data_IF_108725635285
#
_entry.id   IF_108725635285
#
_cell.length_a   1.000
_cell.length_b   1.000
_cell.length_c   1.000
_cell.angle_alpha   90.00
_cell.angle_beta   90.00
_cell.angle_gamma   90.00
#
_symmetry.space_group_name_H-M   'P 1'
#
loop_
_entity.id
_entity.type
_entity.pdbx_description
1 polymer ?
#
# COMPACT_ATOMS: atom_id res chain seq x y z
N UNK A 1 -8.90 -7.75 -1.73
CA UNK A 1 -8.26 -6.44 -1.41
C UNK A 1 -6.96 -5.96 -1.95
N UNK A 2 -5.89 -7.13 -2.32
CA UNK A 2 -4.52 -6.70 -2.67
C UNK A 2 -4.86 -6.39 -4.30
N UNK A 3 -5.49 -6.97 -4.62
CA UNK A 3 -5.89 -6.93 -6.49
C UNK A 3 -6.38 -5.27 -6.66
N UNK A 4 -7.28 -4.53 -5.70
CA UNK A 4 -7.66 -3.26 -5.38
C UNK A 4 -6.37 -2.51 -5.25
N UNK A 5 -5.31 -2.69 -4.34
CA UNK A 5 -4.10 -1.78 -4.62
C UNK A 5 -2.95 -1.90 -5.41
N UNK A 6 -3.17 -3.01 -5.96
CA UNK A 6 -2.57 -3.30 -7.43
C UNK A 6 -2.59 -2.39 -8.45
N UNK A 7 -3.60 -2.21 -8.24
CA UNK A 7 -4.68 -1.43 -9.36
C UNK A 7 -4.61 -0.05 -9.45
N UNK A 8 -4.64 0.30 -8.13
CA UNK A 8 -4.31 1.99 -7.68
C UNK A 8 -3.05 1.98 -8.05
N UNK A 9 -1.80 1.57 -7.48
CA UNK A 9 -0.09 1.69 -7.91
C UNK A 9 0.10 1.26 -9.67
N UNK A 10 -0.56 0.58 -10.24
CA UNK A 10 -0.63 0.75 -11.96
C UNK A 10 -0.84 2.07 -12.19
N UNK A 11 -2.18 2.22 -11.84
CA UNK A 11 -2.52 3.70 -12.25
C UNK A 11 -1.94 4.61 -11.60
N UNK A 12 -1.28 5.25 -10.55
CA UNK A 12 -0.51 5.69 -10.56
C UNK A 12 1.10 6.14 -11.49
N UNK A 13 1.44 4.51 -11.57
CA UNK A 13 2.84 4.40 -12.24
C UNK A 13 2.76 5.01 -13.86
N UNK A 14 1.44 5.29 -14.56
CA UNK A 14 0.75 4.98 -15.59
C UNK A 14 0.82 6.35 -16.08
N UNK A 15 0.61 7.45 -15.06
CA UNK A 15 0.09 8.65 -14.46
C UNK A 15 1.35 9.53 -14.56
N UNK A 16 2.41 8.51 -14.04
CA UNK A 16 4.04 9.18 -14.11
C UNK A 16 4.63 8.80 -15.29
N UNK A 17 4.43 7.65 -15.69
CA UNK A 17 5.10 7.67 -17.15
C UNK A 17 4.98 8.64 -18.17
N UNK A 18 3.63 9.10 -18.04
CA UNK A 18 2.56 9.85 -19.37
C UNK A 18 2.85 11.38 -19.01
N UNK A 19 3.78 11.53 -17.73
CA UNK A 19 3.91 13.37 -16.91
C UNK A 19 4.81 14.06 -18.16
N UNK A 20 5.81 13.05 -18.79
CA UNK A 20 6.12 13.84 -19.67
C UNK A 20 7.23 14.90 -19.80
N UNK A 21 8.35 15.17 -18.12
CA UNK A 21 9.05 15.81 -17.90
C UNK A 21 8.69 16.59 -17.09
N UNK A 22 7.21 17.56 -17.13
CA UNK A 22 6.40 18.36 -16.23
C UNK A 22 6.61 17.64 -14.52
N UNK A 23 7.43 18.75 -13.62
CA UNK A 23 7.36 18.16 -12.83
C UNK A 23 6.21 18.37 -11.58
N UNK A 24 5.57 18.88 -12.43
CA UNK A 24 3.79 19.14 -11.23
C UNK A 24 3.38 17.63 -11.32
N UNK A 25 3.27 17.20 -12.49
CA UNK A 25 2.69 16.16 -12.90
C UNK A 25 3.31 15.00 -12.11
N UNK A 26 4.86 15.10 -11.96
CA UNK A 26 5.61 13.74 -11.54
C UNK A 26 5.10 13.90 -10.03
N UNK A 27 5.38 15.18 -9.47
CA UNK A 27 5.08 14.84 -8.02
C UNK A 27 3.86 14.67 -7.52
N UNK A 28 2.66 14.66 -8.53
CA UNK A 28 1.58 14.32 -7.95
C UNK A 28 1.64 12.78 -8.30
N UNK A 29 2.15 12.37 -9.51
CA UNK A 29 2.04 11.13 -9.40
C UNK A 29 2.82 10.10 -8.18
N UNK A 30 3.76 10.80 -8.17
CA UNK A 30 4.46 10.13 -6.66
C UNK A 30 3.93 10.42 -5.74
N UNK A 31 3.20 10.92 -5.12
CA UNK A 31 2.87 11.31 -4.31
C UNK A 31 1.28 10.52 -4.18
N UNK A 32 0.96 10.13 -5.15
CA UNK A 32 -0.48 8.98 -5.76
C UNK A 32 0.05 7.28 -5.37
N UNK A 33 1.75 6.98 -5.88
CA UNK A 33 2.50 5.93 -5.67
C UNK A 33 2.43 5.93 -3.99
N UNK A 34 3.26 6.98 -3.45
CA UNK A 34 3.14 7.14 -1.77
C UNK A 34 1.95 6.29 -1.04
N UNK A 35 0.92 6.91 -1.61
CA UNK A 35 -0.47 6.52 -1.15
C UNK A 35 -1.02 5.44 -1.16
N UNK A 36 -0.81 4.92 -2.23
CA UNK A 36 -1.06 3.46 -2.48
C UNK A 36 0.09 2.56 -1.89
N UNK A 37 1.00 2.55 -1.42
CA UNK A 37 2.46 1.69 -1.07
C UNK A 37 2.06 2.09 0.71
N UNK A 38 1.51 2.90 0.87
CA UNK A 38 0.84 3.66 2.63
C UNK A 38 -0.36 2.43 2.53
N UNK A 39 -1.05 2.53 1.74
CA UNK A 39 -2.23 1.71 2.09
C UNK A 39 -1.48 0.44 1.86
N UNK A 40 -0.59 -0.39 1.27
CA UNK A 40 -0.70 -1.75 0.85
C UNK A 40 0.20 -1.97 2.46
N UNK A 41 0.91 -1.11 2.91
CA UNK A 41 1.64 -1.30 4.34
C UNK A 41 0.71 -1.52 5.36
N UNK A 42 -0.06 -0.56 5.58
CA UNK A 42 -1.23 -0.77 6.60
C UNK A 42 -2.17 -2.19 6.66
N UNK A 43 -2.21 -2.74 5.26
CA UNK A 43 -2.75 -4.46 4.84
C UNK A 43 -2.13 -5.19 5.89
N UNK A 44 -1.02 -5.06 5.28
CA UNK A 44 0.30 -6.01 5.98
C UNK A 44 0.45 -6.04 7.50
N UNK A 45 0.45 -4.65 8.19
CA UNK A 45 0.40 -4.63 9.47
C UNK A 45 -1.04 -5.16 10.05
N UNK A 46 -1.93 -4.60 9.46
CA UNK A 46 -3.17 -5.44 10.32
C UNK A 46 -3.28 -6.14 10.51
N UNK A 47 -2.32 -7.43 8.91
CA UNK A 47 -2.41 -8.55 9.18
C UNK A 47 -1.51 -9.52 10.12
N UNK A 48 -0.48 -9.05 10.34
CA UNK A 48 0.75 -8.94 11.33
C UNK A 48 0.48 -8.55 12.58
N UNK A 49 -0.57 -7.73 13.03
CA UNK A 49 -1.15 -7.42 14.68
C UNK A 49 -2.31 -8.49 14.82
N UNK A 50 -3.33 -8.96 14.11
CA UNK A 50 -3.96 -9.99 13.83
C UNK A 50 -3.49 -11.30 14.29
N UNK A 51 -2.35 -11.81 13.82
CA UNK A 51 -1.21 -12.78 13.99
C UNK A 51 -0.89 -13.23 14.77
N UNK A 52 -0.38 -11.85 15.33
CA UNK A 52 0.50 -11.56 16.52
C UNK A 52 -0.56 -11.76 18.11
N UNK A 53 -1.62 -11.58 17.68
CA UNK A 53 -2.55 -11.56 19.24
C UNK A 53 -3.02 -12.34 19.09
N UNK A 54 -3.33 -13.23 17.80
CA UNK A 54 -4.22 -14.32 17.74
C UNK A 54 -2.73 -15.50 18.37
N UNK A 55 -2.25 -15.44 17.99
CA UNK A 55 -0.81 -16.21 19.01
C UNK A 55 -0.63 -16.03 20.05
N UNK A 56 -0.22 -14.84 20.42
CA UNK A 56 -0.19 -14.19 22.01
C UNK A 56 -1.39 -15.26 22.77
N UNK A 57 -2.75 -15.12 22.06
CA UNK A 57 -4.18 -15.91 23.20
C UNK A 57 -4.26 -17.30 23.00
N UNK A 58 -3.66 -17.85 21.84
CA UNK A 58 -3.34 -19.31 21.48
C UNK A 58 -1.78 -19.83 23.28
N UNK A 59 -0.90 -19.31 23.26
CA UNK A 59 0.17 -18.92 24.08
C UNK A 59 -0.22 -19.15 25.32
N UNK A 60 -1.36 -18.28 25.39
CA UNK A 60 -1.65 -18.27 27.04
C UNK A 60 -3.03 -19.22 27.24
N UNK A 61 -3.10 -20.23 26.77
CA UNK A 61 -4.45 -20.72 26.69
C UNK A 61 -3.80 -22.09 27.20
N UNK A 62 -2.74 -22.57 26.11
CA UNK A 62 -2.04 -23.95 26.46
C UNK A 62 -1.14 -23.74 27.81
#
# INVERSE_FOLDING_TARGET
LGIVAVIIILAGGFKWMTAGGNEDKVSESRQMIIQGVIGLVVIFAAWAIASFVISSLQSATS
#
